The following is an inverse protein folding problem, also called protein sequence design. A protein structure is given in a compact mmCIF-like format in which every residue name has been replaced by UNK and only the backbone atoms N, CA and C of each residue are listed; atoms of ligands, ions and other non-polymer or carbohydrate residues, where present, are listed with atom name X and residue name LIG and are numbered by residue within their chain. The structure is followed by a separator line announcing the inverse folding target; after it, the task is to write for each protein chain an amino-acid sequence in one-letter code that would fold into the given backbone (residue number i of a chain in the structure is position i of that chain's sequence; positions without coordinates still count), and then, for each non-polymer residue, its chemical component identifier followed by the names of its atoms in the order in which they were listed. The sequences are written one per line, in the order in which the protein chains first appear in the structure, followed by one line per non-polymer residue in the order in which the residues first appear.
data_IF_444025209136
#
_entry.id   IF_444025209136
#
_cell.length_a   1.000
_cell.length_b   1.000
_cell.length_c   1.000
_cell.angle_alpha   90.00
_cell.angle_beta   90.00
_cell.angle_gamma   90.00
#
_symmetry.space_group_name_H-M   'P 1'
#
loop_
_entity.id
_entity.type
_entity.pdbx_description
1 polymer ?
#
# COMPACT_ATOMS: atom_id res chain seq x y z
N UNK A 1 -29.10 -38.11 -20.21
CA UNK A 1 -28.78 -37.68 -19.08
C UNK A 1 -27.97 -35.74 -19.80
N UNK A 2 -28.68 -35.34 -20.10
CA UNK A 2 -28.05 -33.99 -20.88
C UNK A 2 -27.43 -32.72 -19.82
N UNK A 3 -25.50 -33.44 -20.42
CA UNK A 3 -24.98 -32.00 -19.22
C UNK A 3 -25.23 -30.65 -20.12
N UNK A 4 -26.36 -30.05 -18.84
CA UNK A 4 -26.37 -28.79 -19.48
C UNK A 4 -25.14 -28.17 -19.69
N UNK A 5 -24.50 -27.34 -20.95
CA UNK A 5 -23.44 -26.62 -21.25
C UNK A 5 -23.78 -25.32 -20.35
N UNK A 6 -22.59 -24.85 -19.35
CA UNK A 6 -22.14 -23.84 -18.60
C UNK A 6 -21.56 -22.88 -19.57
N UNK A 7 -23.08 -21.73 -19.98
CA UNK A 7 -23.03 -20.69 -20.49
C UNK A 7 -21.65 -20.04 -20.13
N UNK A 8 -20.61 -18.91 -20.45
CA UNK A 8 -19.42 -18.59 -20.23
C UNK A 8 -19.88 -17.13 -19.79
N UNK A 9 -19.35 -16.80 -18.33
CA UNK A 9 -20.16 -15.45 -17.74
C UNK A 9 -19.61 -14.24 -19.20
N UNK A 10 -21.08 -13.36 -19.55
CA UNK A 10 -20.32 -12.16 -20.08
C UNK A 10 -19.64 -10.83 -19.25
N UNK A 11 -19.15 -10.21 -20.14
CA UNK A 11 -18.30 -9.30 -19.64
C UNK A 11 -18.84 -8.48 -18.59
N UNK A 12 -18.05 -8.23 -17.81
CA UNK A 12 -18.56 -7.40 -16.28
C UNK A 12 -18.65 -5.74 -16.91
N UNK A 13 -19.76 -5.05 -16.87
CA UNK A 13 -19.95 -3.36 -17.16
C UNK A 13 -19.27 -2.78 -15.96
N UNK A 14 -18.44 -2.22 -16.48
CA UNK A 14 -17.38 -1.32 -15.83
C UNK A 14 -17.55 0.01 -15.96
N UNK A 15 -18.56 0.20 -14.51
CA UNK A 15 -18.80 2.03 -14.01
C UNK A 15 -17.89 2.37 -13.66
N UNK A 16 -18.11 3.82 -13.76
CA UNK A 16 -16.99 4.91 -13.34
C UNK A 16 -17.54 5.43 -11.69
N UNK A 17 -16.90 5.62 -10.98
CA UNK A 17 -17.56 5.99 -9.39
C UNK A 17 -18.55 7.07 -9.68
N UNK A 18 -18.37 8.42 -10.30
CA UNK A 18 -18.91 9.31 -10.61
C UNK A 18 -20.80 9.11 -10.93
N UNK A 19 -20.30 8.30 -12.32
CA UNK A 19 -21.81 7.24 -13.15
C UNK A 19 -22.75 6.73 -12.19
N UNK A 20 -21.67 6.06 -10.95
CA UNK A 20 -21.99 5.07 -9.76
C UNK A 20 -23.28 5.81 -9.03
N UNK A 21 -22.42 6.94 -8.76
CA UNK A 21 -23.52 8.43 -7.83
C UNK A 21 -24.53 8.30 -8.44
N UNK A 22 -24.45 8.73 -9.40
CA UNK A 22 -25.29 9.77 -10.17
C UNK A 22 -26.58 8.40 -10.02
N UNK A 23 -26.46 7.27 -10.76
CA UNK A 23 -27.44 6.17 -10.97
C UNK A 23 -27.66 5.87 -9.38
N UNK A 24 -27.14 5.97 -8.21
CA UNK A 24 -27.44 5.61 -7.05
C UNK A 24 -28.25 6.70 -6.72
N UNK A 25 -28.07 7.51 -6.88
CA UNK A 25 -28.42 9.00 -6.26
C UNK A 25 -30.10 8.58 -6.79
N UNK A 26 -30.42 8.83 -8.07
CA UNK A 26 -31.88 8.28 -8.64
C UNK A 26 -32.15 7.11 -8.25
N UNK A 27 -31.85 6.35 -7.87
CA UNK A 27 -32.48 4.84 -7.16
C UNK A 27 -32.92 5.09 -5.74
N UNK A 28 -32.13 5.75 -5.50
CA UNK A 28 -32.37 6.46 -3.86
C UNK A 28 -33.89 7.38 -3.62
N UNK A 29 -33.74 8.03 -4.91
CA UNK A 29 -35.16 9.09 -4.59
C UNK A 29 -36.46 8.75 -5.59
N UNK A 30 -35.92 7.96 -6.68
CA UNK A 30 -37.59 7.47 -7.44
C UNK A 30 -37.52 5.95 -7.12
N UNK A 31 -36.61 5.03 -6.58
CA UNK A 31 -36.87 3.88 -6.86
C UNK A 31 -35.78 2.81 -7.65
N UNK A 32 -35.67 2.10 -7.78
CA UNK A 32 -34.33 0.71 -7.98
C UNK A 32 -35.46 0.67 -10.05
N UNK A 33 -36.42 0.50 -9.91
CA UNK A 33 -36.69 0.15 -11.58
C UNK A 33 -36.80 1.19 -12.47
N UNK A 34 -37.26 2.35 -11.46
CA UNK A 34 -37.10 3.32 -12.41
C UNK A 34 -36.14 4.14 -13.33
N UNK A 35 -34.97 4.46 -11.71
CA UNK A 35 -33.63 3.82 -12.04
C UNK A 35 -32.85 3.38 -13.07
N UNK A 36 -32.99 2.14 -13.53
CA UNK A 36 -32.54 1.34 -14.06
C UNK A 36 -33.68 1.39 -15.74
N UNK A 37 -34.62 2.17 -15.66
CA UNK A 37 -35.45 2.30 -16.99
C UNK A 37 -34.92 3.49 -17.52
N UNK A 38 -34.38 4.60 -16.81
CA UNK A 38 -33.97 5.88 -16.73
C UNK A 38 -32.76 5.71 -17.95
N UNK A 39 -31.65 4.72 -17.39
CA UNK A 39 -30.53 4.81 -17.47
C UNK A 39 -30.26 3.31 -18.98
N UNK A 40 -31.28 3.13 -19.05
CA UNK A 40 -31.49 2.26 -19.66
C UNK A 40 -30.39 2.24 -21.46
N UNK A 41 -30.74 3.17 -21.76
CA UNK A 41 -30.38 3.57 -22.62
C UNK A 41 -28.72 4.28 -22.62
N UNK A 42 -28.38 4.53 -21.90
CA UNK A 42 -27.14 4.76 -21.59
C UNK A 42 -26.13 3.77 -21.10
N UNK A 43 -26.22 2.23 -20.30
CA UNK A 43 -25.94 1.25 -19.93
C UNK A 43 -27.34 -0.05 -19.94
N UNK A 44 -27.17 -0.22 -21.13
CA UNK A 44 -28.21 -1.41 -21.95
C UNK A 44 -27.55 -2.70 -20.74
N UNK A 45 -26.59 -2.73 -20.28
CA UNK A 45 -25.87 -4.19 -19.35
C UNK A 45 -26.32 -3.94 -18.06
N UNK A 46 -26.84 -3.24 -17.41
CA UNK A 46 -26.97 -2.36 -16.45
C UNK A 46 -28.19 -3.52 -15.29
N UNK A 47 -28.06 -4.63 -14.71
CA UNK A 47 -29.08 -5.43 -13.94
C UNK A 47 -29.65 -4.67 -12.67
N UNK A 48 -31.01 -5.02 -12.36
CA UNK A 48 -31.77 -4.66 -11.18
C UNK A 48 -30.79 -4.83 -9.66
N UNK A 49 -30.42 -6.30 -9.87
CA UNK A 49 -29.36 -6.60 -8.82
C UNK A 49 -28.24 -5.35 -8.42
N UNK A 50 -27.84 -5.29 -9.25
CA UNK A 50 -26.21 -4.38 -9.14
C UNK A 50 -26.84 -2.79 -8.74
N UNK A 51 -28.01 -2.45 -9.63
CA UNK A 51 -28.80 -1.38 -8.77
C UNK A 51 -29.33 -0.81 -7.44
N UNK A 52 -29.83 -2.06 -7.00
CA UNK A 52 -29.86 -2.47 -5.65
C UNK A 52 -28.95 -2.19 -4.62
N UNK A 53 -27.82 -2.95 -5.17
CA UNK A 53 -26.53 -2.86 -3.93
C UNK A 53 -25.90 -1.83 -3.89
N UNK A 54 -26.24 -0.84 -5.22
CA UNK A 54 -25.30 0.19 -5.33
C UNK A 54 -26.06 0.92 -4.30
N UNK A 55 -27.31 1.39 -4.28
CA UNK A 55 -28.21 2.21 -3.94
C UNK A 55 -28.19 2.09 -2.01
N UNK A 56 -27.85 0.70 -1.78
CA UNK A 56 -28.03 -0.01 -0.42
C UNK A 56 -26.54 0.59 0.57
N UNK A 57 -25.61 0.94 -0.89
CA UNK A 57 -24.06 1.31 -0.32
C UNK A 57 -24.29 3.27 -0.48
N UNK A 58 -24.93 3.49 -1.22
CA UNK A 58 -25.12 4.76 -1.09
C UNK A 58 -25.92 5.39 -0.01
N UNK A 59 -27.19 4.55 0.68
CA UNK A 59 -27.32 5.10 1.75
C UNK A 59 -26.85 4.75 3.03
N UNK A 60 -26.37 3.66 3.12
CA UNK A 60 -24.74 3.39 3.61
C UNK A 60 -23.94 4.25 4.75
N UNK A 61 -23.43 5.29 3.01
CA UNK A 61 -22.54 6.24 3.41
C UNK A 61 -23.20 7.64 3.63
N UNK A 62 -24.17 7.46 2.92
CA UNK A 62 -25.59 9.23 3.67
C UNK A 62 -25.24 8.64 5.03
N UNK A 63 -25.81 7.58 5.20
CA UNK A 63 -25.62 7.26 7.14
C UNK A 63 -24.36 8.11 7.82
N UNK A 64 -23.48 7.29 6.97
CA UNK A 64 -22.31 7.89 7.61
C UNK A 64 -21.66 9.19 7.56
N UNK A 65 -22.24 9.79 6.62
CA UNK A 65 -21.68 11.75 6.62
C UNK A 65 -23.15 12.25 7.14
N UNK A 66 -24.01 11.58 8.04
CA UNK A 66 -25.18 12.44 8.56
C UNK A 66 -24.75 11.85 10.43
N UNK A 67 -24.04 11.27 10.20
CA UNK A 67 -23.55 10.62 11.77
C UNK A 67 -22.09 11.58 11.70
N UNK A 68 -21.47 11.70 10.96
CA UNK A 68 -20.33 12.98 10.71
C UNK A 68 -20.51 14.43 10.79
N UNK A 69 -21.60 14.48 10.36
CA UNK A 69 -22.41 15.77 10.03
C UNK A 69 -22.93 16.45 11.13
N UNK A 70 -23.53 15.66 11.74
CA UNK A 70 -24.33 16.03 13.13
C UNK A 70 -23.49 16.75 14.21
N UNK A 71 -21.67 17.15 13.63
CA UNK A 71 -21.40 18.07 14.46
C UNK A 71 -20.97 19.62 13.82
N UNK A 72 -21.35 19.29 12.48
CA UNK A 72 -21.75 20.85 11.44
C UNK A 72 -23.13 21.20 10.99
N UNK A 73 -24.17 20.64 11.87
CA UNK A 73 -25.36 21.25 11.61
C UNK A 73 -25.77 22.91 11.70
N UNK A 74 -25.04 23.70 10.58
CA UNK A 74 -25.93 24.88 10.45
C UNK A 74 -25.53 25.38 8.99
N UNK A 75 -26.99 25.21 8.27
CA UNK A 75 -26.84 25.87 6.72
C UNK A 75 -27.38 24.57 5.89
N UNK A 76 -28.31 23.80 5.27
CA UNK A 76 -29.46 24.08 4.46
C UNK A 76 -28.30 23.68 3.23
N UNK A 77 -27.14 22.74 3.78
CA UNK A 77 -26.81 21.93 2.47
C UNK A 77 -27.12 20.95 2.15
N UNK A 78 -27.66 20.58 0.42
CA UNK A 78 -27.67 18.75 0.33
C UNK A 78 -26.37 18.26 0.98
N UNK A 79 -26.40 16.99 1.23
CA UNK A 79 -25.06 16.12 1.41
C UNK A 79 -25.35 15.57 0.20
N UNK A 80 -24.83 15.80 -1.00
CA UNK A 80 -24.49 15.07 -2.27
C UNK A 80 -23.04 13.98 -1.65
N UNK A 81 -23.60 12.93 -2.44
CA UNK A 81 -22.30 12.10 -2.29
C UNK A 81 -21.72 12.01 -3.92
N UNK A 82 -20.70 12.63 -3.62
CA UNK A 82 -20.63 12.90 -5.72
C UNK A 82 -18.96 11.49 -6.03
N UNK A 83 -18.57 11.02 -5.11
CA UNK A 83 -17.69 9.78 -5.45
C UNK A 83 -17.46 9.11 -4.26
N UNK A 84 -17.66 7.45 -4.71
CA UNK A 84 -17.47 6.49 -3.90
C UNK A 84 -15.95 5.84 -3.73
N UNK A 85 -15.57 5.32 -2.59
CA UNK A 85 -14.54 4.96 -2.65
C UNK A 85 -14.27 3.99 -2.70
N UNK A 86 -14.23 3.20 -3.97
CA UNK A 86 -14.25 1.78 -4.77
C UNK A 86 -13.46 1.04 -3.17
N UNK A 87 -14.36 0.19 -2.87
CA UNK A 87 -13.54 -0.94 -1.87
C UNK A 87 -12.35 -1.64 -2.78
N UNK A 88 -11.21 -1.79 -2.06
CA UNK A 88 -10.30 -2.24 -2.86
C UNK A 88 -10.43 -4.06 -3.35
N UNK A 89 -10.51 -4.13 -4.85
CA UNK A 89 -11.10 -5.62 -4.68
C UNK A 89 -9.88 -6.35 -4.74
N UNK A 90 -10.22 -7.44 -4.02
CA UNK A 90 -9.18 -8.91 -3.80
C UNK A 90 -8.71 -8.90 -3.08
N UNK A 91 -7.92 -10.00 -2.66
CA UNK A 91 -7.31 -10.68 -0.99
C UNK A 91 -7.16 -9.52 -0.45
N UNK A 92 -7.22 -9.10 1.14
CA UNK A 92 -6.59 -8.71 1.75
C UNK A 92 -5.04 -8.27 1.93
N UNK A 93 -4.24 -7.59 1.90
CA UNK A 93 -3.31 -7.59 2.70
C UNK A 93 -2.51 -8.41 3.60
N UNK A 94 -1.67 -9.45 3.59
CA UNK A 94 -1.31 -9.47 4.37
C UNK A 94 -0.98 -9.17 6.10
N UNK A 95 0.01 -8.14 5.64
CA UNK A 95 -0.14 -7.10 7.10
C UNK A 95 -1.03 -6.37 7.46
N UNK A 96 -2.17 -6.05 6.68
CA UNK A 96 -2.89 -4.83 6.34
C UNK A 96 -2.09 -3.79 5.84
N UNK A 97 -2.65 -2.64 5.97
CA UNK A 97 -2.86 -1.18 5.06
C UNK A 97 -1.11 -0.84 5.81
N UNK A 98 -1.43 -0.44 7.16
CA UNK A 98 -0.43 0.59 7.51
C UNK A 98 1.05 0.47 8.24
N UNK A 99 1.17 -1.44 7.58
CA UNK A 99 2.30 -2.18 7.90
C UNK A 99 3.42 -1.97 6.65
N UNK A 100 2.32 -2.84 5.46
CA UNK A 100 2.87 -2.70 4.33
C UNK A 100 3.24 -1.67 3.76
N UNK A 101 2.47 0.15 4.04
CA UNK A 101 2.74 1.35 3.67
C UNK A 101 4.13 1.66 4.54
N UNK A 102 4.45 1.00 5.68
CA UNK A 102 5.76 1.35 6.52
C UNK A 102 6.67 0.60 5.96
N UNK A 103 6.77 -0.88 5.23
CA UNK A 103 7.63 -1.49 4.50
C UNK A 103 7.82 -0.87 2.85
N UNK A 104 6.96 -0.39 2.33
CA UNK A 104 6.90 0.10 1.02
C UNK A 104 8.13 1.30 1.67
N UNK A 105 7.89 2.41 2.04
CA UNK A 105 8.08 3.38 2.65
C UNK A 105 9.80 3.30 2.48
N UNK A 106 10.12 2.17 3.85
CA UNK A 106 11.26 1.81 3.87
C UNK A 106 11.95 1.48 2.97
N UNK A 107 11.37 0.30 2.06
CA UNK A 107 12.24 -0.09 0.99
C UNK A 107 12.43 0.74 -0.34
N UNK A 108 11.79 1.92 -0.70
CA UNK A 108 11.85 2.72 -1.34
C UNK A 108 12.90 3.64 -0.98
N UNK A 109 13.35 4.21 0.31
CA UNK A 109 14.21 4.80 1.36
C UNK A 109 15.74 4.08 0.46
N UNK A 110 15.69 2.81 0.82
CA UNK A 110 16.91 1.92 0.67
C UNK A 110 17.21 2.48 -0.46
N UNK A 111 16.23 2.24 -1.42
CA UNK A 111 15.97 2.37 -3.02
C UNK A 111 17.10 3.72 -3.43
N UNK A 112 16.40 4.65 -2.77
CA UNK A 112 17.05 6.10 -3.53
C UNK A 112 18.29 6.24 -3.16
N UNK A 113 19.05 5.53 -1.62
CA UNK A 113 20.37 5.00 -1.31
C UNK A 113 21.15 4.50 -2.24
N UNK A 114 20.90 3.92 -3.11
CA UNK A 114 21.03 2.93 -4.15
C UNK A 114 21.41 1.56 -3.20
N UNK A 115 20.71 1.34 -2.49
CA UNK A 115 20.62 0.05 -1.96
C UNK A 115 20.02 -1.43 -2.18
N UNK A 116 20.82 -2.57 -2.13
CA UNK A 116 20.19 -3.77 -3.30
C UNK A 116 18.91 -4.02 -2.12
N UNK A 117 17.87 -3.81 -3.04
CA UNK A 117 16.18 -4.88 -2.52
C UNK A 117 16.20 -5.99 -3.03
N UNK A 118 16.65 -7.17 -2.06
CA UNK A 118 15.82 -8.45 -2.28
C UNK A 118 15.07 -8.96 -1.32
N UNK A 119 14.65 -9.94 -1.91
CA UNK A 119 13.63 -10.75 -1.04
C UNK A 119 13.65 -11.30 0.65
N UNK A 120 14.87 -11.38 1.13
CA UNK A 120 15.51 -11.55 2.59
C UNK A 120 15.54 -10.24 3.12
N UNK A 121 15.85 -9.15 2.40
CA UNK A 121 15.95 -7.96 2.41
C UNK A 121 14.40 -7.63 3.55
N UNK A 122 13.26 -7.56 2.23
CA UNK A 122 11.94 -7.26 2.41
C UNK A 122 11.00 -8.01 3.69
N UNK A 123 11.96 -9.61 3.77
CA UNK A 123 11.74 -10.57 5.16
C UNK A 123 11.64 -9.52 6.16
N UNK A 124 13.22 -9.44 6.21
CA UNK A 124 13.81 -9.04 7.27
C UNK A 124 12.88 -7.61 8.01
N UNK A 125 13.27 -6.42 6.91
CA UNK A 125 12.19 -5.25 7.15
C UNK A 125 11.14 -5.08 7.60
N UNK A 126 10.07 -6.53 7.57
CA UNK A 126 8.87 -6.74 7.56
C UNK A 126 8.46 -7.19 8.86
N UNK A 127 9.63 -8.05 9.57
CA UNK A 127 9.52 -8.83 10.53
C UNK A 127 10.02 -7.66 11.48
N UNK A 128 11.15 -7.30 11.13
CA UNK A 128 11.20 -5.82 12.21
C UNK A 128 10.38 -4.87 12.34
N UNK A 129 9.70 -4.23 11.69
CA UNK A 129 9.05 -3.68 11.56
C UNK A 129 7.59 -4.23 12.36
N UNK A 130 6.98 -5.14 12.06
CA UNK A 130 5.91 -5.95 12.87
C UNK A 130 6.95 -5.97 14.14
N UNK A 131 7.49 -6.53 14.63
CA UNK A 131 8.26 -7.38 15.48
C UNK A 131 7.92 -6.04 16.83
N UNK A 132 8.76 -4.56 16.11
CA UNK A 132 8.98 -3.26 16.98
C UNK A 132 7.45 -2.57 17.81
N UNK A 133 6.28 -2.76 16.73
CA UNK A 133 5.22 -2.63 16.87
C UNK A 133 4.25 -3.27 17.94
N UNK A 134 4.41 -5.12 17.34
CA UNK A 134 3.89 -5.99 18.42
C UNK A 134 4.36 -7.09 17.55
N UNK A 135 5.32 -7.75 18.79
CA UNK A 135 5.40 -8.56 18.30
C UNK A 135 5.27 -10.04 18.89
N UNK A 136 3.69 -9.88 19.73
CA UNK A 136 3.01 -11.25 19.48
C UNK A 136 2.01 -11.64 18.03
N UNK A 137 2.56 -10.44 17.13
CA UNK A 137 1.27 -10.97 16.14
C UNK A 137 2.31 -11.72 15.32
N UNK A 138 3.85 -11.91 15.14
CA UNK A 138 5.02 -12.46 14.68
C UNK A 138 4.40 -14.50 14.90
N UNK A 139 4.56 -15.45 13.83
CA UNK A 139 4.48 -16.51 13.97
C UNK A 139 5.66 -17.15 14.92
N UNK A 140 6.64 -16.62 15.19
CA UNK A 140 7.62 -16.84 15.97
C UNK A 140 7.57 -17.04 17.33
N UNK A 141 6.23 -15.84 17.45
CA UNK A 141 6.16 -15.16 19.29
C UNK A 141 4.56 -16.18 19.26
N UNK A 142 4.16 -17.01 18.92
CA UNK A 142 2.93 -17.21 18.81
C UNK A 142 1.78 -16.70 17.92
N UNK A 143 2.10 -15.85 17.11
CA UNK A 143 1.08 -15.26 16.68
C UNK A 143 0.45 -16.09 15.11
N UNK A 144 -0.12 -15.24 14.48
CA UNK A 144 -0.94 -15.42 12.97
C UNK A 144 0.09 -15.30 11.99
N UNK A 145 0.63 -14.24 11.99
CA UNK A 145 1.46 -13.43 10.79
C UNK A 145 2.75 -14.08 10.62
N UNK A 146 2.61 -14.98 9.50
CA UNK A 146 3.79 -16.06 8.88
C UNK A 146 4.55 -14.90 7.88
N UNK A 147 5.68 -14.31 7.42
CA UNK A 147 6.17 -13.48 6.50
C UNK A 147 6.72 -14.63 5.96
N UNK A 148 6.49 -14.75 4.53
CA UNK A 148 6.86 -15.58 3.50
C UNK A 148 7.42 -14.92 2.54
N UNK A 149 9.11 -15.79 1.95
CA UNK A 149 9.25 -15.49 0.57
C UNK A 149 8.96 -15.07 -0.87
N UNK A 150 7.20 -15.97 -0.62
CA UNK A 150 6.65 -14.86 -1.34
C UNK A 150 5.84 -14.10 -1.61
N UNK A 151 4.83 -13.84 -0.26
CA UNK A 151 4.45 -12.77 0.13
C UNK A 151 5.95 -11.19 -0.48
N UNK A 152 7.11 -11.49 0.13
CA UNK A 152 7.87 -10.35 -0.49
C UNK A 152 7.78 -10.34 -1.52
N UNK A 153 7.73 -11.58 -2.77
CA UNK A 153 8.17 -11.38 -3.87
C UNK A 153 6.85 -10.51 -4.87
N UNK A 154 5.64 -10.65 -3.85
CA UNK A 154 3.92 -10.19 -4.25
C UNK A 154 4.55 -8.69 -4.16
N UNK A 155 5.20 -8.11 -2.80
CA UNK A 155 5.30 -6.54 -2.32
C UNK A 155 6.01 -6.19 -3.24
N UNK A 156 7.38 -6.68 -3.62
CA UNK A 156 7.99 -6.13 -4.79
C UNK A 156 7.45 -5.99 -6.13
N UNK A 157 6.57 -6.92 -6.88
CA UNK A 157 5.85 -6.81 -7.64
C UNK A 157 4.86 -5.69 -7.65
N UNK A 158 4.31 -5.28 -6.79
CA UNK A 158 3.18 -4.45 -6.61
C UNK A 158 3.86 -2.83 -6.61
N UNK A 159 5.38 -2.91 -6.09
CA UNK A 159 5.95 -1.58 -6.23
C UNK A 159 6.52 -1.55 -7.41
N UNK A 160 6.33 -2.83 -8.15
CA UNK A 160 7.40 -1.77 -9.72
C UNK A 160 8.72 -2.54 -9.42
N UNK A 161 8.91 -3.49 -8.64
CA UNK A 161 10.71 -3.62 -8.32
C UNK A 161 10.80 -4.73 -9.08
N UNK A 162 11.72 -4.64 -9.88
CA UNK A 162 12.40 -5.75 -11.02
C UNK A 162 13.31 -6.20 -10.41
N UNK A 163 13.99 -7.81 -10.63
CA UNK A 163 15.16 -8.51 -10.15
C UNK A 163 16.19 -7.36 -10.85
N UNK A 164 16.61 -6.67 -10.58
CA UNK A 164 18.07 -6.02 -10.66
C UNK A 164 19.30 -6.95 -10.09
N UNK A 165 20.30 -7.34 -11.25
CA UNK A 165 21.83 -7.45 -10.25
C UNK A 165 21.94 -6.72 -9.75
N UNK A 166 22.95 -6.94 -8.47
CA UNK A 166 23.54 -5.85 -7.58
C UNK A 166 24.97 -5.27 -8.85
N UNK A 167 25.19 -4.19 -8.83
CA UNK A 167 26.29 -4.17 -10.00
C UNK A 167 26.91 -3.32 -8.70
N UNK A 168 27.96 -4.38 -9.03
CA UNK A 168 28.89 -3.89 -7.93
C UNK A 168 30.16 -2.40 -8.31
N UNK A 169 29.56 -2.16 -10.02
CA UNK A 169 30.23 -1.08 -10.39
C UNK A 169 29.79 0.36 -10.10
N UNK A 170 30.62 0.87 -9.23
CA UNK A 170 30.62 2.23 -8.44
C UNK A 170 30.20 3.10 -9.26
N UNK A 171 29.08 3.91 -9.72
CA UNK A 171 28.39 4.84 -10.38
C UNK A 171 28.88 6.27 -10.31
N UNK A 172 29.46 6.13 -8.73
CA UNK A 172 29.66 7.72 -7.86
C UNK A 172 31.48 7.79 -7.90
N UNK A 173 31.96 9.09 -8.65
CA UNK A 173 32.73 9.54 -8.07
C UNK A 173 32.17 10.02 -7.11
N UNK A 174 32.84 10.11 -6.06
CA UNK A 174 32.73 11.91 -4.53
C UNK A 174 34.09 12.50 -5.18
N UNK A 175 33.81 13.50 -5.84
CA UNK A 175 34.92 14.19 -6.31
C UNK A 175 35.65 14.73 -4.63
N UNK A 176 34.65 14.72 -3.71
CA UNK A 176 35.03 15.88 -2.52
C UNK A 176 34.79 14.16 -1.44
N UNK A 177 35.14 12.74 -1.54
CA UNK A 177 35.24 11.54 -0.37
C UNK A 177 36.23 11.97 0.61
N UNK A 178 37.31 12.34 0.54
CA UNK A 178 37.95 12.68 1.65
C UNK A 178 37.50 13.56 2.74
N UNK A 179 36.37 14.58 2.42
CA UNK A 179 35.51 15.53 3.15
C UNK A 179 34.02 14.92 3.98
N UNK A 180 33.69 13.54 3.15
CA UNK A 180 32.51 13.30 3.44
C UNK A 180 32.62 12.23 4.37
N UNK A 181 34.13 10.68 4.01
CA UNK A 181 34.60 10.50 5.22
C UNK A 181 35.01 11.03 6.42
N UNK A 182 35.35 12.13 6.50
CA UNK A 182 35.80 12.90 7.46
C UNK A 182 34.34 13.38 7.94
N UNK A 183 33.80 13.86 7.83
CA UNK A 183 32.37 13.74 8.23
C UNK A 183 31.93 13.29 8.96
N UNK A 184 31.73 11.67 8.23
CA UNK A 184 31.18 10.60 9.06
C UNK A 184 32.16 10.21 10.42
N UNK A 185 33.39 10.22 10.20
CA UNK A 185 33.95 9.71 11.30
C UNK A 185 33.60 10.86 12.32
N UNK A 186 33.40 12.17 12.07
CA UNK A 186 33.02 13.08 13.23
C UNK A 186 31.70 13.02 13.33
N UNK A 187 30.49 12.19 13.14
CA UNK A 187 29.39 11.85 13.57
C UNK A 187 29.61 10.92 14.25
N UNK A 188 30.16 9.77 13.86
CA UNK A 188 30.38 8.12 14.81
C UNK A 188 31.28 9.13 16.34
N UNK A 189 31.93 9.77 16.14
CA UNK A 189 32.46 10.24 17.14
C UNK A 189 31.83 11.12 17.90
N UNK A 190 30.93 11.66 17.66
CA UNK A 190 29.82 12.77 18.58
C UNK A 190 28.77 12.20 18.73
N UNK A 191 28.31 10.78 18.40
CA UNK A 191 27.19 9.81 19.06
C UNK A 191 28.19 9.29 19.85
N UNK A 192 29.23 8.61 19.34
CA UNK A 192 29.79 7.60 20.72
C UNK A 192 30.14 8.78 22.18
N UNK A 193 30.38 9.97 22.23
CA UNK A 193 30.34 10.52 23.12
C UNK A 193 29.29 11.09 23.92
N UNK A 194 28.26 11.56 23.00
CA UNK A 194 26.61 11.60 23.18
C UNK A 194 25.79 10.95 24.26
N UNK A 195 26.64 9.43 23.85
CA UNK A 195 25.27 8.18 24.26
C UNK A 195 26.51 7.60 25.20
N UNK A 196 27.72 8.03 25.47
CA UNK A 196 28.45 7.55 26.51
C UNK A 196 28.50 6.08 25.98
N UNK A 197 28.94 5.73 24.61
CA UNK A 197 29.12 4.65 24.65
C UNK A 197 30.51 3.77 24.90
N UNK A 198 30.71 3.04 25.44
CA UNK A 198 32.02 2.12 26.00
C UNK A 198 32.47 1.63 24.21
N UNK A 199 34.31 1.88 24.15
CA UNK A 199 34.53 1.55 23.07
C UNK A 199 34.89 0.11 22.54
N UNK A 200 34.98 -0.70 23.35
CA UNK A 200 34.32 -2.04 23.47
C UNK A 200 33.30 -2.44 22.98
N UNK A 201 32.22 -1.43 22.85
CA UNK A 201 30.72 -2.15 22.18
C UNK A 201 30.74 -1.82 20.84
N UNK A 202 31.82 -0.71 20.69
CA UNK A 202 31.96 -0.25 19.10
C UNK A 202 32.39 -1.31 18.27
N UNK A 203 31.25 -1.70 17.36
CA UNK A 203 31.49 -3.02 16.48
C UNK A 203 31.60 -2.35 14.95
N UNK A 204 32.81 -2.54 14.38
CA UNK A 204 33.13 -2.10 12.57
C UNK A 204 32.56 -3.23 12.20
N UNK A 205 31.03 -2.35 12.10
CA UNK A 205 30.41 -3.91 10.70
C UNK A 205 30.54 -3.23 9.39
N UNK A 206 31.94 -3.99 8.56
CA UNK A 206 31.80 -2.84 7.23
C UNK A 206 30.46 -4.13 6.19
N UNK A 207 29.83 -3.32 5.95
CA UNK A 207 28.34 -3.90 5.04
C UNK A 207 28.63 -3.40 4.15
N UNK A 208 29.74 -2.89 3.30
CA UNK A 208 29.74 -1.71 1.78
C UNK A 208 29.76 -2.45 0.55
N UNK A 209 28.03 -2.29 0.24
CA UNK A 209 27.69 -2.39 -1.12
C UNK A 209 27.74 -0.27 -0.90
N UNK A 210 28.30 0.30 0.04
CA UNK A 210 28.37 1.47 -0.26
C UNK A 210 29.94 1.83 -1.06
N UNK A 211 30.04 3.04 -1.70
CA UNK A 211 30.48 3.15 -2.98
C UNK A 211 31.27 3.95 -2.28
N UNK A 212 31.99 4.42 -1.13
CA UNK A 212 32.93 5.07 -0.98
C UNK A 212 34.23 4.95 -0.96
N UNK A 213 35.08 3.77 -0.82
CA UNK A 213 35.96 3.36 -1.22
C UNK A 213 36.27 3.51 -3.04
N UNK A 214 36.95 4.11 -3.40
CA UNK A 214 38.17 4.14 -4.93
C UNK A 214 38.72 2.69 -5.17
N UNK A 215 37.81 2.00 -6.11
CA UNK A 215 38.60 0.96 -6.77
C UNK A 215 39.44 1.20 -8.03
N UNK A 216 40.66 0.73 -7.12
CA UNK A 216 41.62 1.09 -8.34
C UNK A 216 41.40 0.79 -9.46
N UNK A 217 41.84 1.18 -10.76
CA UNK A 217 41.53 0.99 -12.23
C UNK A 217 42.42 -0.24 -12.07
#
# INVERSE_FOLDING_TARGET
MEQGTKQKRGPYSKFSPEQKAVIDKRAAECGVVAAVRHFIKNFPCQKENTVRDCRDLYLKELKKKRTAASVDITKSGEIKVTHFTGKRRGRPLLLGEEFDKQVQEYLLFLRERGAVVNTSIVVGCAEGIVRNTDSNLLASNGGHILITKYWAKRLLVRMGFVKRKASTKAKVSIDDFFVNKEQFLLDIRAVVVLEDIPLDLIVNWDQTCVHYVPVSS
#
